data_IF_990296674885
#
_entry.id   IF_990296674885
#
_cell.length_a   1.000
_cell.length_b   1.000
_cell.length_c   1.000
_cell.angle_alpha   90.00
_cell.angle_beta   90.00
_cell.angle_gamma   90.00
#
_symmetry.space_group_name_H-M   'P 1'
#
loop_
_entity.id
_entity.type
_entity.pdbx_description
1 polymer ?
#
# COMPACT_ATOMS: atom_id res chain seq x y z
N UNK A 1 -35.98 24.06 -23.24
CA UNK A 1 -34.90 24.46 -21.72
C UNK A 1 -33.57 23.29 -22.19
N UNK A 2 -32.48 23.90 -22.64
CA UNK A 2 -31.17 22.51 -22.69
C UNK A 2 -30.67 22.37 -21.36
N UNK A 3 -30.43 21.92 -20.62
CA UNK A 3 -29.55 21.52 -19.68
C UNK A 3 -28.23 21.24 -19.78
N UNK A 4 -27.61 22.34 -19.30
CA UNK A 4 -26.34 21.49 -19.40
C UNK A 4 -25.17 20.50 -18.60
N UNK A 5 -24.72 19.52 -19.76
CA UNK A 5 -24.10 18.92 -19.32
C UNK A 5 -22.94 19.31 -18.62
N UNK A 6 -22.99 19.00 -17.21
CA UNK A 6 -21.12 19.52 -16.80
C UNK A 6 -20.13 18.29 -17.14
N UNK A 7 -19.83 18.51 -18.15
CA UNK A 7 -18.53 17.84 -18.33
C UNK A 7 -17.64 18.77 -17.58
N UNK A 8 -17.42 17.61 -16.46
CA UNK A 8 -15.72 18.01 -15.62
C UNK A 8 -15.03 17.61 -16.40
N UNK A 9 -14.48 18.43 -16.96
CA UNK A 9 -12.96 18.10 -17.70
C UNK A 9 -11.71 18.35 -16.41
N UNK A 10 -11.51 17.03 -15.62
CA UNK A 10 -10.42 16.62 -14.98
C UNK A 10 -8.64 16.75 -15.64
N UNK A 11 -8.64 17.87 -15.41
CA UNK A 11 -7.19 18.59 -16.36
C UNK A 11 -6.48 17.87 -14.93
N UNK A 12 -5.91 17.19 -15.26
CA UNK A 12 -5.26 16.30 -14.55
C UNK A 12 -3.77 16.93 -14.94
N UNK A 13 -3.26 17.73 -14.34
CA UNK A 13 -2.04 18.07 -14.53
C UNK A 13 -1.24 17.64 -13.28
N UNK A 14 -1.31 16.50 -12.91
CA UNK A 14 -0.54 16.04 -11.86
C UNK A 14 0.74 15.66 -11.92
N UNK A 15 1.94 16.49 -12.35
CA UNK A 15 3.01 15.75 -13.87
C UNK A 15 4.10 15.96 -12.60
N UNK A 16 4.00 16.06 -11.28
CA UNK A 16 5.46 16.03 -10.85
C UNK A 16 5.64 15.97 -9.25
N UNK A 17 4.91 15.38 -8.37
CA UNK A 17 5.00 14.85 -7.05
C UNK A 17 4.79 13.72 -6.62
N UNK A 18 4.13 12.95 -7.42
CA UNK A 18 3.55 11.57 -7.33
C UNK A 18 4.82 10.78 -7.37
N UNK A 19 5.67 9.64 -6.07
CA UNK A 19 6.47 8.79 -5.96
C UNK A 19 5.99 8.01 -7.54
N UNK A 20 4.92 7.53 -7.93
CA UNK A 20 4.83 6.49 -8.91
C UNK A 20 4.44 7.31 -9.95
N UNK A 21 4.70 6.58 -11.64
CA UNK A 21 4.82 6.67 -12.54
C UNK A 21 3.04 6.65 -13.10
N UNK A 22 2.78 6.52 -12.17
CA UNK A 22 1.07 6.76 -11.84
C UNK A 22 0.23 7.42 -10.66
N UNK A 23 -1.45 7.05 -11.00
CA UNK A 23 -1.83 7.10 -9.82
C UNK A 23 -3.53 6.10 -10.38
N UNK A 24 -3.78 5.64 -9.25
CA UNK A 24 -5.06 5.08 -9.32
C UNK A 24 -5.90 5.57 -8.67
N UNK A 25 -6.89 6.10 -9.14
CA UNK A 25 -7.98 6.88 -8.81
C UNK A 25 -9.10 5.56 -8.59
N UNK A 26 -9.01 4.34 -8.40
CA UNK A 26 -10.16 3.45 -8.22
C UNK A 26 -8.79 2.04 -8.50
N UNK A 27 -8.61 1.17 -7.59
CA UNK A 27 -7.65 0.25 -7.32
C UNK A 27 -8.71 -1.13 -6.56
N UNK A 28 -8.97 -2.00 -7.17
CA UNK A 28 -9.32 -3.33 -6.46
C UNK A 28 -8.27 -4.59 -6.42
N UNK A 29 -7.59 -5.25 -5.42
CA UNK A 29 -6.92 -6.48 -5.28
C UNK A 29 -7.16 -7.41 -4.44
N UNK A 30 -6.97 -8.39 -5.33
CA UNK A 30 -7.19 -9.55 -4.47
C UNK A 30 -6.08 -10.61 -4.12
N UNK A 31 -5.44 -11.13 -3.15
CA UNK A 31 -4.66 -11.73 -2.79
C UNK A 31 -4.64 -13.22 -2.49
N UNK A 32 -4.20 -14.45 -2.89
CA UNK A 32 -4.43 -15.78 -2.38
C UNK A 32 -3.08 -16.35 -2.18
N UNK A 33 -3.01 -16.92 -0.91
CA UNK A 33 -1.37 -17.32 -0.33
C UNK A 33 -1.89 -18.45 -0.38
N UNK A 34 -1.12 -19.61 -0.90
CA UNK A 34 -1.42 -21.13 -0.87
C UNK A 34 -0.63 -21.77 0.53
N UNK A 35 -0.98 -22.80 0.97
CA UNK A 35 -0.47 -23.45 1.53
C UNK A 35 1.05 -24.15 1.37
N UNK A 36 1.75 -24.09 2.10
CA UNK A 36 3.36 -24.37 1.27
C UNK A 36 3.61 -26.07 2.09
N UNK A 37 3.85 -26.74 1.25
CA UNK A 37 4.32 -28.24 1.78
C UNK A 37 5.50 -27.51 2.71
N UNK A 38 6.05 -29.09 3.67
CA UNK A 38 7.04 -29.05 4.43
C UNK A 38 6.88 -28.71 5.78
N UNK A 39 7.98 -28.85 6.72
CA UNK A 39 7.90 -28.58 7.97
C UNK A 39 7.42 -27.46 8.80
N UNK A 40 7.60 -26.20 7.80
CA UNK A 40 6.80 -24.95 8.17
C UNK A 40 5.70 -24.77 7.11
N UNK A 41 4.39 -25.34 7.78
CA UNK A 41 3.68 -25.25 6.72
C UNK A 41 2.62 -23.40 6.89
N UNK A 42 2.91 -23.19 6.05
CA UNK A 42 2.71 -21.85 5.69
C UNK A 42 0.81 -21.89 5.59
N UNK A 43 0.37 -20.84 6.44
CA UNK A 43 -1.24 -20.50 6.23
C UNK A 43 -1.94 -19.84 4.98
N UNK A 44 -2.64 -20.39 4.67
CA UNK A 44 -3.44 -20.25 3.69
C UNK A 44 -4.13 -19.23 4.01
N UNK A 45 -4.32 -17.72 3.05
CA UNK A 45 -5.10 -16.40 3.43
C UNK A 45 -5.61 -16.16 2.06
N UNK A 46 -6.82 -15.53 2.56
CA UNK A 46 -7.36 -14.34 1.63
C UNK A 46 -7.22 -13.12 1.87
N UNK A 47 -6.66 -12.10 0.84
CA UNK A 47 -6.57 -10.88 1.24
C UNK A 47 -6.72 -9.56 0.21
N UNK A 48 -8.08 -9.41 0.60
CA UNK A 48 -9.25 -8.06 -0.58
C UNK A 48 -8.61 -6.57 0.22
N UNK A 49 -8.29 -5.85 -0.48
CA UNK A 49 -8.11 -4.41 -0.74
C UNK A 49 -8.62 -3.77 -1.59
N UNK A 50 -9.68 -2.51 -1.04
CA UNK A 50 -10.21 -1.65 -2.62
C UNK A 50 -9.51 -0.40 -2.16
N UNK A 51 -9.49 0.37 -2.56
CA UNK A 51 -8.75 1.89 -2.63
C UNK A 51 -8.86 2.93 -3.46
N UNK A 52 -8.68 4.30 -2.96
CA UNK A 52 -8.23 4.95 -4.03
C UNK A 52 -7.31 6.45 -4.11
N UNK A 53 -6.45 6.81 -5.23
CA UNK A 53 -5.80 7.46 -4.98
C UNK A 53 -6.43 8.53 -5.35
N UNK A 54 -6.56 9.93 -4.74
CA UNK A 54 -7.35 11.50 -5.33
C UNK A 54 -6.68 12.79 -5.16
N UNK A 55 -5.59 12.85 -6.01
CA UNK A 55 -4.87 13.80 -5.70
C UNK A 55 -5.56 15.29 -6.24
N UNK A 56 -5.87 16.09 -5.09
CA UNK A 56 -6.42 17.32 -5.51
C UNK A 56 -5.12 18.40 -5.41
N UNK A 57 -5.27 19.04 -6.25
CA UNK A 57 -4.75 20.45 -6.91
C UNK A 57 -4.86 21.82 -5.58
N UNK A 58 -4.32 22.27 -4.84
CA UNK A 58 -4.47 23.12 -4.01
C UNK A 58 -4.07 24.77 -4.68
N UNK A 59 -2.97 24.97 -4.73
CA UNK A 59 -2.55 26.29 -4.61
C UNK A 59 -0.47 25.93 -4.85
N UNK A 60 -0.13 26.67 -5.95
CA UNK A 60 1.32 26.63 -6.18
C UNK A 60 2.04 25.23 -6.28
N UNK A 61 1.10 24.26 -6.73
CA UNK A 61 1.99 22.99 -6.66
C UNK A 61 1.69 22.40 -5.49
N UNK A 62 0.95 22.93 -4.97
CA UNK A 62 0.86 22.03 -3.73
C UNK A 62 -0.54 21.07 -3.78
N UNK A 63 -0.27 20.01 -3.40
CA UNK A 63 -1.46 18.72 -3.40
C UNK A 63 -1.82 18.20 -2.23
N UNK A 64 -3.12 17.99 -2.41
CA UNK A 64 -3.90 17.10 -1.15
C UNK A 64 -4.51 16.01 -1.86
N UNK A 65 -3.81 15.08 -0.73
CA UNK A 65 -4.11 13.32 -1.98
C UNK A 65 -4.74 12.72 -0.78
N UNK A 66 -5.76 11.97 -0.76
CA UNK A 66 -6.83 11.65 0.03
C UNK A 66 -6.61 9.98 -0.67
N UNK A 67 -6.26 8.95 -0.06
CA UNK A 67 -6.13 8.05 -0.20
C UNK A 67 -6.88 6.89 0.80
N UNK A 68 -8.52 6.83 0.46
CA UNK A 68 -9.34 6.25 1.47
C UNK A 68 -9.27 4.40 0.61
N UNK A 69 -9.27 3.62 1.60
CA UNK A 69 -8.88 2.41 1.59
C UNK A 69 -9.62 1.40 2.29
N UNK A 70 -10.09 0.69 1.89
CA UNK A 70 -10.74 -0.83 2.68
C UNK A 70 -10.22 -2.26 1.68
N UNK A 71 -10.00 -2.62 3.26
CA UNK A 71 -8.86 -4.16 3.40
C UNK A 71 -10.19 -5.24 4.12
N UNK A 72 -10.11 -6.38 3.86
CA UNK A 72 -10.04 -7.96 4.36
C UNK A 72 -8.94 -8.81 4.54
N UNK A 73 -8.60 -9.48 5.30
CA UNK A 73 -7.82 -10.59 5.42
C UNK A 73 -8.45 -11.92 6.10
N UNK A 74 -9.08 -12.87 5.25
CA UNK A 74 -9.27 -14.22 6.33
C UNK A 74 -8.04 -15.16 5.89
N UNK A 75 -8.25 -15.68 7.16
CA UNK A 75 -7.43 -16.11 7.78
C UNK A 75 -7.39 -18.36 7.86
N UNK A 76 -6.80 -18.73 7.25
CA UNK A 76 -7.59 -19.98 7.66
C UNK A 76 -6.86 -21.10 9.10
N UNK A 77 -7.62 -21.29 9.85
CA UNK A 77 -7.98 -21.44 11.27
C UNK A 77 -6.76 -22.59 11.35
N UNK A 78 -6.65 -23.87 10.66
CA UNK A 78 -6.04 -24.96 10.66
C UNK A 78 -4.63 -24.27 11.62
N UNK A 79 -4.20 -23.22 11.49
CA UNK A 79 -2.76 -23.03 11.69
C UNK A 79 -2.73 -22.08 13.31
N UNK A 80 -3.92 -21.14 13.61
CA UNK A 80 -3.67 -20.69 14.49
C UNK A 80 -4.87 -21.24 15.61
N UNK A 81 -4.23 -21.77 16.78
CA UNK A 81 -5.08 -22.53 17.80
C UNK A 81 -6.82 -22.01 17.75
N UNK A 82 -7.86 -22.72 17.10
CA UNK A 82 -8.99 -21.99 17.35
C UNK A 82 -9.55 -20.25 17.30
N UNK A 83 -8.64 -20.01 16.08
CA UNK A 83 -8.82 -18.41 15.55
C UNK A 83 -9.18 -18.42 14.14
N UNK A 84 -9.89 -18.25 13.52
CA UNK A 84 -10.53 -17.97 11.77
C UNK A 84 -10.63 -16.42 11.78
N UNK A 85 -9.65 -15.91 12.13
CA UNK A 85 -9.36 -13.93 12.31
C UNK A 85 -10.22 -14.00 10.46
N UNK A 86 -11.53 -13.76 10.45
CA UNK A 86 -11.77 -12.08 8.96
C UNK A 86 -11.65 -11.27 10.42
N UNK A 87 -10.47 -10.31 9.52
CA UNK A 87 -10.26 -8.81 10.23
C UNK A 87 -10.44 -8.06 8.85
N UNK A 88 -10.56 -7.08 9.62
CA UNK A 88 -11.03 -5.93 8.40
C UNK A 88 -10.01 -4.22 8.21
N UNK A 89 -9.94 -3.97 7.81
CA UNK A 89 -9.21 -2.02 7.86
C UNK A 89 -10.56 -1.37 7.32
N UNK A 90 -10.86 -0.13 7.69
CA UNK A 90 -10.82 1.48 7.14
C UNK A 90 -10.03 2.29 7.29
N UNK A 91 -9.60 2.84 6.48
CA UNK A 91 -8.07 3.82 6.68
C UNK A 91 -8.36 5.37 5.37
N UNK A 92 -7.81 5.64 6.27
CA UNK A 92 -8.25 7.44 5.66
C UNK A 92 -6.82 8.34 5.60
N UNK A 93 -5.60 7.57 4.55
CA UNK A 93 -4.57 8.78 4.65
C UNK A 93 -5.10 9.76 3.97
N UNK A 94 -4.40 10.90 4.74
CA UNK A 94 -5.16 12.22 3.90
C UNK A 94 -3.16 13.04 4.07
N UNK A 95 -2.86 12.81 2.63
CA UNK A 95 -1.30 13.64 2.27
C UNK A 95 -1.26 14.89 1.82
N UNK A 96 -0.67 15.64 2.01
CA UNK A 96 -0.61 17.00 2.05
C UNK A 96 1.09 17.11 1.08
N UNK A 97 1.12 17.46 0.35
CA UNK A 97 2.57 17.03 -0.90
C UNK A 97 3.20 18.74 -1.03
N UNK A 98 4.01 19.29 -0.35
CA UNK A 98 4.47 20.55 -0.77
C UNK A 98 6.05 21.08 -1.27
N UNK A 99 5.70 21.37 -2.67
CA UNK A 99 6.85 22.11 -3.15
C UNK A 99 7.72 22.94 -2.01
N UNK A 100 8.59 22.80 -1.31
CA UNK A 100 9.69 24.02 -0.67
C UNK A 100 10.25 25.62 -1.36
N UNK A 101 10.70 26.17 -0.52
CA UNK A 101 11.46 26.78 -1.70
C UNK A 101 12.45 26.78 -2.67
N UNK A 102 13.10 26.06 -2.22
CA UNK A 102 14.17 25.09 -3.14
C UNK A 102 13.45 24.01 -3.71
N UNK A 103 12.92 24.57 -4.73
CA UNK A 103 12.19 23.36 -6.07
C UNK A 103 12.50 22.03 -6.21
N UNK A 104 14.18 21.95 -5.76
CA UNK A 104 14.96 20.32 -5.47
C UNK A 104 14.33 19.63 -4.33
N UNK A 105 13.38 20.39 -3.74
CA UNK A 105 12.91 20.28 -2.02
C UNK A 105 11.28 19.95 -2.59
N UNK A 106 11.03 18.45 -2.10
CA UNK A 106 9.18 18.15 -1.66
C UNK A 106 8.76 17.82 -0.42
N UNK A 107 8.46 18.45 0.53
CA UNK A 107 7.72 17.60 1.69
C UNK A 107 6.50 17.19 1.28
N UNK A 108 6.43 15.66 1.96
CA UNK A 108 5.15 14.78 2.24
C UNK A 108 4.62 14.31 3.60
N UNK A 109 3.74 15.34 4.06
CA UNK A 109 3.18 14.51 4.91
C UNK A 109 1.71 13.88 4.81
N UNK A 110 1.36 12.62 5.06
CA UNK A 110 0.10 12.13 5.42
C UNK A 110 0.27 11.42 6.67
N UNK A 111 -0.80 11.80 7.56
CA UNK A 111 -1.84 11.07 8.59
C UNK A 111 -2.91 10.35 8.04
N UNK A 112 -2.97 9.21 8.93
CA UNK A 112 -3.63 7.90 8.76
C UNK A 112 -4.68 8.13 9.71
N UNK A 113 -5.61 8.07 9.49
CA UNK A 113 -6.62 7.66 10.38
C UNK A 113 -7.03 5.82 9.94
N UNK A 114 -7.24 5.07 11.05
CA UNK A 114 -8.00 4.22 10.52
C UNK A 114 -8.94 3.64 11.79
N UNK A 115 -9.38 2.57 11.20
CA UNK A 115 -10.31 1.33 12.32
C UNK A 115 -9.70 -0.24 11.65
N UNK A 116 -9.43 -0.82 12.69
CA UNK A 116 -8.69 -2.03 12.47
C UNK A 116 -9.10 -3.02 13.24
N UNK A 117 -10.26 -4.36 13.27
CA UNK A 117 -10.85 -5.25 13.62
C UNK A 117 -11.60 -5.77 13.53
N UNK A 118 -12.15 -7.19 14.18
CA UNK A 118 -12.96 -7.86 13.50
C UNK A 118 -14.53 -7.42 12.91
N UNK A 119 -14.61 -6.65 13.98
CA UNK A 119 -15.53 -5.27 13.79
C UNK A 119 -15.23 -4.11 13.50
N UNK A 120 -15.43 -3.55 12.26
CA UNK A 120 -15.17 -1.97 11.91
C UNK A 120 -16.07 -1.22 13.52
N UNK A 121 -15.17 0.03 13.76
CA UNK A 121 -16.33 1.10 14.13
C UNK A 121 -16.17 0.56 16.12
N UNK A 122 -16.12 -0.66 16.19
CA UNK A 122 -16.26 -1.31 17.65
C UNK A 122 -15.52 -0.58 18.59
N UNK A 123 -15.65 -0.74 20.21
CA UNK A 123 -14.65 0.38 21.07
C UNK A 123 -12.97 -0.34 20.90
N UNK A 124 -12.50 0.89 20.83
CA UNK A 124 -10.91 0.55 20.85
C UNK A 124 -10.46 -0.24 19.29
N UNK A 125 -11.17 0.34 18.29
CA UNK A 125 -10.57 -0.31 17.13
C UNK A 125 -9.77 0.60 16.25
N UNK A 126 -9.71 1.99 16.62
CA UNK A 126 -8.90 3.17 15.99
C UNK A 126 -7.83 3.28 16.13
N UNK A 127 -6.63 3.84 15.66
CA UNK A 127 -5.38 3.68 15.79
C UNK A 127 -4.91 5.17 14.49
N UNK A 128 -3.96 6.19 15.15
CA UNK A 128 -3.62 7.13 14.20
C UNK A 128 -2.16 6.74 14.52
N UNK A 129 -2.23 6.67 12.41
CA UNK A 129 -0.69 7.01 12.24
C UNK A 129 -0.46 7.95 11.19
N UNK A 130 0.48 7.81 10.71
CA UNK A 130 1.28 8.63 9.05
C UNK A 130 2.48 8.17 8.83
N UNK A 131 2.62 8.84 7.69
CA UNK A 131 3.90 9.28 6.66
C UNK A 131 4.50 10.28 6.92
N UNK A 132 5.57 10.24 7.21
CA UNK A 132 6.27 12.08 6.90
C UNK A 132 7.52 12.39 5.81
N UNK A 133 7.83 12.48 4.50
CA UNK A 133 9.04 12.00 4.27
C UNK A 133 9.59 13.35 3.52
N UNK A 134 11.04 13.76 3.16
CA UNK A 134 11.15 14.75 2.46
C UNK A 134 11.76 13.79 0.82
N UNK A 135 11.77 14.88 -0.27
CA UNK A 135 12.41 14.01 -1.84
C UNK A 135 12.88 15.14 -2.27
N UNK A 136 14.34 14.70 -2.18
CA UNK A 136 15.46 15.77 -2.99
C UNK A 136 15.73 15.21 -4.25
N UNK A 137 15.55 16.06 -5.25
CA UNK A 137 15.36 15.91 -6.69
C UNK A 137 17.25 15.84 -6.86
N UNK A 138 17.59 15.46 -7.58
CA UNK A 138 18.94 15.15 -7.64
C UNK A 138 19.55 15.69 -8.99
N UNK A 139 18.83 15.22 -10.00
CA UNK A 139 18.85 15.90 -11.51
C UNK A 139 17.50 15.59 -12.07
N UNK A 140 17.04 16.02 -13.32
CA UNK A 140 15.43 15.69 -13.64
C UNK A 140 15.36 14.12 -13.89
N UNK A 141 14.69 13.14 -13.08
CA UNK A 141 14.17 11.99 -13.24
C UNK A 141 15.00 11.41 -12.05
N UNK A 142 15.72 11.97 -11.60
CA UNK A 142 15.90 11.27 -10.14
C UNK A 142 16.01 11.94 -8.88
N UNK A 143 14.97 11.30 -8.25
CA UNK A 143 14.55 11.82 -6.57
C UNK A 143 15.09 10.88 -6.10
N UNK A 144 15.79 11.19 -4.43
CA UNK A 144 16.05 10.45 -3.64
C UNK A 144 14.88 10.92 -2.62
N UNK A 145 14.43 9.99 -1.66
CA UNK A 145 13.46 10.11 -0.75
C UNK A 145 14.03 9.49 0.87
N UNK A 146 13.66 10.41 1.83
CA UNK A 146 14.07 9.82 3.18
C UNK A 146 12.94 10.47 4.11
N UNK A 147 12.67 9.66 5.09
CA UNK A 147 11.37 9.59 5.96
C UNK A 147 11.21 8.81 7.38
N UNK A 148 9.93 8.86 7.87
CA UNK A 148 9.57 7.92 8.73
C UNK A 148 8.28 7.57 8.61
N UNK A 149 7.63 5.81 8.71
CA UNK A 149 6.39 6.07 9.40
C UNK A 149 6.43 5.25 10.72
N UNK A 150 5.17 6.11 11.29
CA UNK A 150 4.41 6.26 12.27
C UNK A 150 3.48 5.62 12.75
N UNK A 151 2.91 4.31 13.53
CA UNK A 151 2.05 4.86 13.69
C UNK A 151 1.37 3.92 15.62
N UNK A 152 0.45 3.69 16.18
CA UNK A 152 -0.24 3.81 17.35
C UNK A 152 -0.63 2.41 16.99
N UNK A 153 -0.39 1.44 16.91
CA UNK A 153 -0.39 0.15 16.71
C UNK A 153 -1.11 -0.39 17.93
N UNK A 154 -1.66 -1.69 17.85
CA UNK A 154 -2.48 -2.25 19.07
C UNK A 154 -1.08 -3.11 19.79
N UNK A 155 0.02 -3.67 19.35
CA UNK A 155 1.29 -4.09 20.06
C UNK A 155 1.96 -2.99 20.65
N UNK A 156 1.97 -1.77 20.54
CA UNK A 156 2.24 -0.52 21.08
C UNK A 156 2.72 0.23 19.98
N UNK A 157 3.67 1.91 20.54
CA UNK A 157 3.72 2.76 19.00
C UNK A 157 4.68 1.83 18.31
N UNK A 158 4.62 2.23 16.83
CA UNK A 158 5.76 1.16 15.44
C UNK A 158 6.31 2.43 15.16
N UNK A 159 7.27 2.70 14.99
CA UNK A 159 8.17 3.60 14.10
C UNK A 159 9.01 2.77 12.78
N UNK A 160 9.32 3.60 11.70
CA UNK A 160 9.91 2.99 10.32
C UNK A 160 10.77 4.08 9.72
N UNK A 161 12.07 3.89 9.81
CA UNK A 161 12.39 4.49 9.29
C UNK A 161 12.47 4.28 7.33
N UNK A 162 12.60 5.28 6.34
CA UNK A 162 11.83 5.37 5.03
C UNK A 162 13.09 6.18 4.57
N UNK A 163 13.69 4.72 3.32
CA UNK A 163 14.51 4.93 2.13
C UNK A 163 13.92 4.96 0.85
N UNK A 164 13.83 5.63 0.29
CA UNK A 164 13.74 5.50 -1.00
C UNK A 164 14.06 6.23 -2.38
N UNK A 165 13.46 6.17 -3.23
CA UNK A 165 13.94 6.38 -4.97
C UNK A 165 12.89 6.85 -5.74
N UNK A 166 13.06 7.83 -6.56
CA UNK A 166 11.74 8.02 -7.60
C UNK A 166 13.02 8.41 -9.01
N UNK A 167 13.44 6.85 -9.37
CA UNK A 167 14.36 7.09 -10.73
C UNK A 167 14.29 6.28 -12.08
N UNK A 168 14.04 7.77 -12.87
CA UNK A 168 13.85 6.86 -14.50
C UNK A 168 15.41 7.19 -15.16
N UNK A 169 15.67 5.40 -14.51
CA UNK A 169 16.72 4.72 -15.49
C UNK A 169 16.87 5.61 -17.25
N UNK A 170 15.75 5.15 -17.95
CA UNK A 170 15.60 5.48 -19.57
C UNK A 170 14.07 5.64 -19.66
N UNK A 171 13.61 5.34 -20.73
CA UNK A 171 12.63 5.73 -21.79
C UNK A 171 12.10 4.26 -21.50
N UNK A 172 12.07 3.28 -20.46
CA UNK A 172 11.62 2.40 -20.34
C UNK A 172 12.13 1.60 -18.94
N UNK A 173 12.57 1.97 -18.68
CA UNK A 173 12.66 1.25 -16.89
C UNK A 173 12.94 1.96 -15.94
N UNK A 174 12.01 2.05 -14.73
CA UNK A 174 11.88 3.34 -13.53
C UNK A 174 11.70 2.19 -12.10
N UNK A 175 12.41 2.56 -11.20
CA UNK A 175 12.47 2.62 -9.85
C UNK A 175 11.98 3.30 -9.20
N UNK A 176 10.75 3.00 -8.15
CA UNK A 176 10.16 4.44 -7.62
C UNK A 176 9.67 3.20 -5.81
N UNK A 177 9.43 3.83 -5.22
CA UNK A 177 9.04 3.82 -3.73
C UNK A 177 9.90 4.26 -2.57
N UNK A 178 9.15 3.48 -1.49
CA UNK A 178 10.24 4.06 -0.04
C UNK A 178 10.25 2.47 0.46
N UNK A 179 11.13 2.31 1.15
CA UNK A 179 11.39 0.56 1.66
C UNK A 179 11.81 0.87 2.82
N UNK A 180 11.00 0.27 3.60
CA UNK A 180 10.58 -0.99 3.72
C UNK A 180 9.44 -0.94 3.27
N UNK A 181 8.33 0.01 3.16
CA UNK A 181 7.03 -0.09 2.94
C UNK A 181 6.32 -0.78 1.67
N UNK A 182 7.29 0.06 0.03
CA UNK A 182 6.99 -0.78 -1.04
C UNK A 182 7.95 0.11 -1.80
N UNK A 183 8.59 -1.03 -2.61
CA UNK A 183 9.93 -0.69 -3.38
C UNK A 183 9.68 -0.88 -4.75
N UNK A 184 9.40 -0.61 -6.13
CA UNK A 184 9.27 -1.10 -7.18
C UNK A 184 10.30 -0.96 -8.58
N UNK A 185 10.74 -1.67 -9.39
CA UNK A 185 11.22 -1.68 -10.45
C UNK A 185 10.04 -1.95 -11.41
N UNK A 186 10.00 -1.05 -12.50
CA UNK A 186 9.06 -1.27 -13.47
C UNK A 186 10.05 -0.93 -15.24
N UNK A 187 9.17 -2.40 -16.09
CA UNK A 187 9.47 -2.03 -17.26
C UNK A 187 8.52 -1.85 -18.35
N UNK A 188 8.57 -0.75 -19.31
CA UNK A 188 8.13 -0.98 -20.09
C UNK A 188 8.09 -1.69 -21.11
N UNK A 189 7.46 -2.77 -21.80
CA UNK A 189 7.33 -3.40 -23.05
C UNK A 189 6.98 -2.76 -24.06
N UNK A 190 5.63 -2.22 -23.82
CA UNK A 190 5.22 -1.39 -24.91
C UNK A 190 3.83 -0.15 -24.44
N UNK A 191 3.15 0.40 -25.03
CA UNK A 191 2.58 1.42 -24.73
C UNK A 191 1.37 0.39 -23.44
N UNK A 192 1.06 -0.76 -23.66
CA UNK A 192 -0.47 -1.31 -23.26
C UNK A 192 0.25 -2.89 -22.19
N UNK A 193 1.68 -2.86 -21.64
CA UNK A 193 2.00 -3.74 -21.59
C UNK A 193 3.07 -3.04 -20.58
N UNK A 194 3.29 -3.29 -19.21
CA UNK A 194 4.45 -2.92 -18.43
C UNK A 194 4.48 -4.45 -17.42
N UNK A 195 5.72 -4.48 -16.74
CA UNK A 195 5.60 -5.07 -15.67
C UNK A 195 7.19 -5.40 -14.98
N UNK A 196 7.19 -6.19 -13.83
CA UNK A 196 8.38 -5.72 -12.76
C UNK A 196 8.79 -6.09 -11.93
N UNK A 197 9.31 -6.00 -11.14
CA UNK A 197 9.71 -6.57 -9.65
C UNK A 197 9.00 -5.27 -8.40
N UNK A 198 8.77 -5.93 -7.50
CA UNK A 198 8.02 -5.14 -6.10
C UNK A 198 8.25 -5.91 -4.83
N UNK A 199 8.79 -4.96 -4.00
CA UNK A 199 9.18 -5.82 -2.73
C UNK A 199 8.20 -4.70 -1.73
N UNK A 200 7.28 -5.38 -1.02
CA UNK A 200 6.46 -5.00 -0.34
C UNK A 200 6.31 -5.62 1.57
N UNK A 201 6.36 -4.36 2.00
CA UNK A 201 6.45 -4.97 3.92
C UNK A 201 5.00 -4.22 4.58
N UNK A 202 4.26 -5.49 5.04
CA UNK A 202 2.81 -5.32 5.58
C UNK A 202 2.98 -5.31 7.14
N UNK A 203 2.72 -4.79 7.64
CA UNK A 203 2.58 -4.42 9.05
C UNK A 203 1.90 -4.23 9.51
N UNK A 204 0.29 -4.58 10.14
CA UNK A 204 -0.90 -4.18 10.69
C UNK A 204 -1.25 -4.97 11.80
N UNK A 205 -1.92 -4.33 12.96
CA UNK A 205 -2.33 -4.77 13.98
C UNK A 205 -4.03 -4.52 13.73
N UNK A 206 -4.93 -5.53 14.31
CA UNK A 206 -6.27 -5.49 14.23
C UNK A 206 -6.98 -6.07 15.53
N UNK A 207 -8.27 -5.76 16.08
CA UNK A 207 -8.78 -5.43 17.47
C UNK A 207 -9.34 -6.82 17.43
N UNK A 208 -9.57 -7.94 17.93
CA UNK A 208 -10.39 -8.91 17.90
C UNK A 208 -11.61 -8.93 19.05
N UNK A 209 -12.67 -9.56 19.07
CA UNK A 209 -13.60 -9.22 20.01
C UNK A 209 -13.38 -9.69 21.23
N UNK A 210 -12.56 -11.11 21.46
CA UNK A 210 -12.38 -11.27 22.55
C UNK A 210 -11.52 -10.31 23.67
N UNK A 211 -11.02 -8.80 22.91
CA UNK A 211 -9.79 -7.79 23.81
C UNK A 211 -9.01 -8.31 22.97
N UNK A 212 -8.41 -9.16 22.77
CA UNK A 212 -7.21 -9.25 22.48
C UNK A 212 -6.42 -8.49 21.13
N UNK A 213 -5.47 -8.56 20.27
CA UNK A 213 -5.44 -8.03 18.73
C UNK A 213 -4.34 -9.20 18.17
N UNK A 214 -4.68 -9.09 16.63
CA UNK A 214 -4.20 -9.94 15.99
C UNK A 214 -2.87 -8.81 15.06
N UNK A 215 -1.52 -9.26 15.23
CA UNK A 215 -0.77 -8.63 14.28
C UNK A 215 -0.19 -9.44 13.02
N UNK A 216 -0.11 -9.13 12.03
CA UNK A 216 -0.21 -9.60 10.79
C UNK A 216 1.20 -9.03 10.23
N UNK A 217 2.40 -9.60 10.25
CA UNK A 217 3.61 -9.54 9.41
C UNK A 217 3.92 -10.12 8.29
N UNK A 218 3.55 -8.94 7.06
CA UNK A 218 3.97 -10.42 5.91
C UNK A 218 4.55 -9.16 4.75
N UNK A 219 5.94 -9.93 4.61
CA UNK A 219 6.93 -9.35 3.59
C UNK A 219 6.92 -9.99 1.67
N UNK A 220 6.63 -9.34 1.15
CA UNK A 220 6.38 -10.07 -0.49
C UNK A 220 7.22 -9.07 -1.15
N UNK A 221 7.57 -10.22 -1.65
CA UNK A 221 8.76 -10.05 -3.14
C UNK A 221 8.19 -10.64 -4.46
N UNK A 222 7.82 -9.85 -4.99
CA UNK A 222 7.04 -10.28 -6.60
C UNK A 222 7.47 -9.74 -7.26
N UNK A 223 7.45 -10.39 -8.90
CA UNK A 223 6.92 -9.88 -9.90
C UNK A 223 5.54 -10.05 -10.71
N UNK A 224 5.38 -8.81 -11.33
CA UNK A 224 3.91 -8.26 -11.96
C UNK A 224 3.97 -7.99 -13.46
N UNK A 225 2.71 -8.15 -13.80
CA UNK A 225 2.25 -7.50 -15.59
C UNK A 225 0.98 -7.17 -15.48
N UNK A 226 1.63 -5.77 -15.78
CA UNK A 226 0.16 -4.96 -16.27
C UNK A 226 -0.15 -4.95 -17.52
N UNK A 227 -1.61 -5.03 -17.54
CA UNK A 227 -2.12 -5.38 -19.02
C UNK A 227 -2.71 -4.08 -19.23
N UNK A 228 -3.10 -2.84 -20.63
CA UNK A 228 -4.06 -2.08 -20.44
C UNK A 228 -4.94 -2.40 -21.91
N UNK A 229 -5.90 -3.34 -21.77
CA UNK A 229 -6.97 -3.81 -22.95
C UNK A 229 -7.33 -1.82 -23.13
N UNK A 230 -8.01 -1.28 -22.61
CA UNK A 230 -8.32 -0.12 -23.30
C UNK A 230 -7.09 1.22 -22.21
N UNK A 231 -7.42 2.58 -22.95
CA UNK A 231 -6.93 3.88 -22.19
C UNK A 231 -7.31 3.76 -19.95
N UNK A 232 -6.92 3.55 -19.25
CA UNK A 232 -6.53 3.32 -18.17
C UNK A 232 -7.09 2.42 -17.42
N UNK A 233 -7.69 1.58 -18.45
CA UNK A 233 -7.79 0.13 -17.62
C UNK A 233 -7.21 -0.64 -17.36
N UNK A 234 -6.55 -0.76 -16.32
CA UNK A 234 -5.34 -1.94 -15.86
C UNK A 234 -6.02 -3.09 -15.26
N UNK A 235 -5.05 -4.34 -15.57
CA UNK A 235 -5.35 -5.27 -15.39
C UNK A 235 -4.10 -5.69 -14.77
N UNK A 236 -3.91 -6.33 -13.36
CA UNK A 236 -2.15 -6.79 -12.98
C UNK A 236 -2.16 -8.18 -12.33
N UNK A 237 -2.13 -9.26 -13.28
CA UNK A 237 -1.27 -10.34 -12.69
C UNK A 237 -0.19 -9.97 -11.62
N UNK A 238 0.12 -10.65 -10.22
CA UNK A 238 1.22 -10.45 -9.30
C UNK A 238 1.42 -11.94 -8.66
N UNK A 239 2.34 -12.76 -9.22
CA UNK A 239 2.66 -13.92 -8.63
C UNK A 239 4.00 -13.48 -7.95
N UNK A 240 3.86 -14.49 -6.45
CA UNK A 240 5.60 -14.12 -5.60
C UNK A 240 5.34 -14.73 -4.04
N UNK A 241 6.38 -14.23 -3.83
CA UNK A 241 6.47 -15.06 -2.61
C UNK A 241 6.61 -14.32 -1.39
N UNK A 242 6.53 -15.01 -0.29
CA UNK A 242 5.73 -14.26 1.39
C UNK A 242 6.85 -14.17 2.33
N UNK A 243 7.88 -13.58 2.73
CA UNK A 243 8.90 -13.81 3.50
C UNK A 243 8.63 -13.29 4.67
N UNK A 244 9.47 -14.46 5.76
CA UNK A 244 9.38 -13.49 7.45
C UNK A 244 8.17 -13.58 7.72
N UNK A 245 7.04 -14.07 7.35
CA UNK A 245 5.87 -14.05 7.91
C UNK A 245 5.30 -14.67 9.43
N UNK A 246 4.66 -13.80 9.85
CA UNK A 246 4.37 -13.99 11.48
C UNK A 246 3.04 -13.33 11.48
N UNK A 247 2.33 -14.15 12.43
CA UNK A 247 0.94 -13.81 13.15
C UNK A 247 1.47 -13.66 14.46
N UNK A 248 0.61 -13.04 15.17
CA UNK A 248 1.16 -12.65 16.66
C UNK A 248 -0.31 -12.39 17.26
N UNK A 249 -0.85 -12.59 18.61
CA UNK A 249 -1.71 -12.66 18.92
C UNK A 249 -1.52 -11.84 20.75
N UNK A 250 -1.89 -10.64 21.08
CA UNK A 250 -1.42 -10.27 22.60
C UNK A 250 -2.75 -9.81 23.35
N UNK A 251 -2.56 -9.51 24.60
CA UNK A 251 -3.30 -8.76 24.90
C UNK A 251 -3.00 -7.40 25.37
N UNK A 252 -1.93 -7.04 25.50
CA UNK A 252 -1.31 -5.58 26.05
C UNK A 252 -0.25 -5.78 25.19
N UNK A 253 0.36 -4.41 25.22
CA UNK A 253 1.12 -3.76 24.57
C UNK A 253 2.90 -5.14 24.73
N UNK A 254 3.63 -4.81 23.49
CA UNK A 254 4.78 -5.86 23.47
C UNK A 254 4.81 -7.39 24.17
N UNK A 255 3.57 -7.45 24.70
CA UNK A 255 3.44 -8.68 25.23
C UNK A 255 2.35 -9.53 24.20
N UNK A 256 3.25 -10.65 23.93
CA UNK A 256 2.51 -11.81 22.65
C UNK A 256 2.14 -13.08 23.46
N UNK A 257 0.93 -13.38 23.13
CA UNK A 257 0.46 -14.53 23.58
C UNK A 257 0.57 -15.90 22.93
N UNK A 258 0.68 -15.35 21.79
CA UNK A 258 1.23 -16.57 20.84
C UNK A 258 1.79 -15.69 19.50
N UNK A 259 3.10 -16.45 19.07
CA UNK A 259 3.63 -16.36 18.10
C UNK A 259 3.98 -17.41 17.20
N UNK A 260 3.26 -17.37 16.16
CA UNK A 260 2.64 -18.22 14.98
C UNK A 260 4.01 -18.02 13.76
N UNK A 261 4.58 -18.66 13.26
CA UNK A 261 5.51 -18.77 12.03
C UNK A 261 3.83 -19.05 11.13
N UNK A 262 3.55 -18.03 10.79
CA UNK A 262 2.73 -17.94 9.26
C UNK A 262 3.33 -18.91 8.52
N UNK A 263 4.42 -18.86 8.16
CA UNK A 263 5.35 -19.81 7.44
C UNK A 263 5.16 -18.77 5.88
N UNK A 264 6.62 -19.20 5.49
CA UNK A 264 6.65 -18.43 4.52
C UNK A 264 6.17 -19.43 3.13
N UNK A 265 5.84 -18.46 1.77
CA UNK A 265 5.24 -19.35 1.07
C UNK A 265 4.45 -18.39 -0.21
N UNK A 266 3.99 -19.64 -1.48
CA UNK A 266 3.82 -18.52 -2.30
C UNK A 266 2.30 -17.85 -2.54
N UNK A 267 2.19 -16.63 -3.23
CA UNK A 267 0.60 -16.00 -3.57
C UNK A 267 1.08 -15.64 -4.83
N UNK A 268 -0.80 -15.61 -5.28
CA UNK A 268 -0.96 -15.34 -6.82
C UNK A 268 -1.92 -13.48 -6.19
N UNK A 269 -1.74 -12.42 -6.48
CA UNK A 269 -2.45 -11.24 -6.11
C UNK A 269 -3.15 -10.51 -7.84
N UNK A 270 -4.15 -10.75 -8.17
CA UNK A 270 -4.97 -10.25 -9.43
C UNK A 270 -5.60 -8.97 -8.63
N UNK A 271 -5.43 -7.52 -9.86
CA UNK A 271 -5.84 -6.49 -9.57
C UNK A 271 -6.76 -6.00 -11.07
N UNK A 272 -7.82 -5.39 -10.76
CA UNK A 272 -8.01 -4.29 -11.78
C UNK A 272 -8.49 -2.88 -10.81
N UNK A 273 -7.82 -1.96 -11.77
CA UNK A 273 -7.37 -0.57 -11.55
C UNK A 273 -8.15 0.23 -12.97
N UNK A 274 -8.43 1.11 -11.99
CA UNK A 274 -8.50 2.95 -13.28
C UNK A 274 -7.20 3.51 -12.90
N UNK A 275 -5.76 3.47 -13.61
CA UNK A 275 -4.60 3.87 -13.27
C UNK A 275 -4.37 4.86 -14.66
N UNK A 276 -4.17 6.36 -14.12
CA UNK A 276 -3.58 7.27 -15.20
C UNK A 276 -2.04 7.13 -14.98
N UNK A 277 -1.39 7.25 -16.09
CA UNK A 277 -0.02 7.35 -16.24
C UNK A 277 0.13 8.28 -16.54
N UNK A 278 1.40 9.28 -15.32
CA UNK A 278 1.70 10.37 -15.46
C UNK A 278 2.94 10.70 -16.44
N UNK A 279 2.66 11.44 -17.29
CA UNK A 279 3.47 11.72 -19.05
C UNK A 279 5.38 12.66 -17.74
N UNK A 280 5.90 11.83 -17.69
CA UNK A 280 7.31 12.32 -17.31
C UNK A 280 8.57 12.14 -18.21
#
# INVERSE_FOLDING_TARGET
MKKPLLFFSFQILVLLLVAQPYVDPFQVRYTYAFRSGGNSRGTPFTHLWAGSDLPIKIKNNTYLLLSPFYENWQIDSASVKNIQPTVHSIALPIGLIVPLKNKKWTMVINPILRTNGEELFAKNTFQLGGVGFFGYERSPGQKIRFGAYMNSDFFGFFFMPLLGADWKMDERNYFFGLLPGRFTWEHKFNSHLFGGMTFRAITNSYRLNDGQYLRIDDNQLSTYLDVYPAKNICFTLEPGYGILRKLRTGTEKKIYTTTDKWGDGFFIKLSAAYRVRLKK
#
